data_IF_878162228262
#
_entry.id   IF_878162228262
#
_cell.length_a   1.000
_cell.length_b   1.000
_cell.length_c   1.000
_cell.angle_alpha   90.00
_cell.angle_beta   90.00
_cell.angle_gamma   90.00
#
_symmetry.space_group_name_H-M   'P 1'
#
loop_
_entity.id
_entity.type
_entity.pdbx_description
1 polymer ?
#
# COMPACT_ATOMS: atom_id res chain seq x y z
N UNK A 1 10.82 18.23 -4.48
CA UNK A 1 9.13 17.65 -4.33
C UNK A 1 9.17 16.85 -4.07
N UNK A 2 9.01 16.74 -3.27
CA UNK A 2 8.69 14.48 -2.63
C UNK A 2 7.37 14.02 -3.21
N UNK A 3 7.82 12.63 -3.66
CA UNK A 3 6.48 12.04 -4.41
C UNK A 3 5.88 11.84 -3.94
N UNK A 4 4.23 11.57 -3.98
CA UNK A 4 3.25 10.89 -3.46
C UNK A 4 2.31 10.11 -3.76
N UNK A 5 2.09 8.85 -3.44
CA UNK A 5 1.22 7.62 -3.58
C UNK A 5 0.10 7.49 -2.94
N UNK A 6 -0.68 6.63 -4.05
CA UNK A 6 -2.14 6.00 -2.82
C UNK A 6 -1.68 4.70 -3.39
N UNK A 7 -1.52 3.36 -2.86
CA UNK A 7 -1.35 2.02 -3.34
C UNK A 7 -2.77 1.38 -2.83
N UNK A 8 -3.37 1.32 -3.23
CA UNK A 8 -4.95 0.28 -3.12
C UNK A 8 -5.02 -1.09 -3.80
N UNK A 9 -5.05 -1.94 -2.68
CA UNK A 9 -4.66 -3.15 -2.57
C UNK A 9 -6.06 -4.25 -2.27
N UNK A 10 -6.46 -5.07 -3.10
CA UNK A 10 -7.87 -6.12 -2.94
C UNK A 10 -6.64 -7.98 -2.78
N UNK A 11 -7.64 -8.13 -1.89
CA UNK A 11 -7.36 -9.31 -1.75
C UNK A 11 -8.70 -10.35 -1.47
N UNK A 12 -8.65 -12.16 -1.54
CA UNK A 12 -9.58 -12.71 -1.77
C UNK A 12 -9.84 -12.68 -0.22
N UNK A 13 -11.43 -13.06 0.67
CA UNK A 13 -11.90 -12.77 1.24
C UNK A 13 -11.00 -13.41 2.26
N UNK A 14 -10.76 -15.05 2.25
CA UNK A 14 -10.11 -15.96 3.05
C UNK A 14 -8.58 -15.13 3.20
N UNK A 15 -7.81 -14.26 2.68
CA UNK A 15 -6.80 -13.48 2.85
C UNK A 15 -6.37 -12.59 3.25
N UNK A 16 -7.99 -11.92 3.92
CA UNK A 16 -7.75 -10.65 4.68
C UNK A 16 -6.90 -10.51 6.42
N UNK A 17 -7.15 -11.43 6.95
CA UNK A 17 -6.27 -11.04 8.33
C UNK A 17 -4.38 -11.59 8.11
N UNK A 18 -4.47 -11.77 6.76
CA UNK A 18 -2.85 -12.53 6.21
C UNK A 18 -2.27 -11.00 5.62
N UNK A 19 -3.31 -10.64 5.19
CA UNK A 19 -2.85 -9.05 4.84
C UNK A 19 -2.64 -8.12 5.39
N UNK A 20 -3.92 -7.95 6.52
CA UNK A 20 -3.66 -6.74 7.55
C UNK A 20 -2.30 -7.28 8.15
N UNK A 21 -2.13 -8.63 8.28
CA UNK A 21 -0.61 -8.49 8.94
C UNK A 21 0.90 -8.35 8.30
N UNK A 22 0.45 -8.49 7.47
CA UNK A 22 1.62 -8.75 6.17
C UNK A 22 1.66 -6.88 5.74
N UNK A 23 0.82 -6.64 5.52
CA UNK A 23 0.51 -4.91 5.40
C UNK A 23 1.29 -4.16 7.02
N UNK A 24 1.34 -4.58 7.94
CA UNK A 24 1.34 -4.14 9.09
C UNK A 24 3.33 -3.84 9.60
N UNK A 25 3.62 -5.16 9.21
CA UNK A 25 5.33 -5.38 9.04
C UNK A 25 5.58 -4.76 7.68
N UNK A 26 5.19 -4.61 6.53
CA UNK A 26 5.60 -4.01 5.95
C UNK A 26 5.69 -2.55 6.22
N UNK A 27 4.50 -2.06 6.88
CA UNK A 27 4.72 -0.17 7.29
C UNK A 27 5.85 0.07 8.39
N UNK A 28 6.04 -0.77 9.29
CA UNK A 28 6.92 -0.78 10.65
C UNK A 28 8.71 -0.79 9.77
N UNK A 29 8.70 -1.60 8.57
CA UNK A 29 10.32 -1.82 7.96
C UNK A 29 9.92 -0.32 6.53
N UNK A 30 8.98 -0.14 6.14
CA UNK A 30 9.08 0.74 4.99
C UNK A 30 9.12 2.40 6.39
N UNK A 31 8.85 2.67 7.00
CA UNK A 31 8.95 3.64 8.14
C UNK A 31 10.65 3.91 8.26
N UNK A 32 11.20 2.92 8.13
CA UNK A 32 12.41 3.38 8.74
C UNK A 32 13.43 3.40 7.25
N UNK A 33 12.90 3.23 6.09
CA UNK A 33 13.87 3.35 4.77
C UNK A 33 13.73 4.65 4.47
N UNK A 34 14.91 4.94 4.42
CA UNK A 34 15.94 6.41 3.96
C UNK A 34 15.15 6.95 2.95
N UNK A 35 14.66 8.44 3.62
CA UNK A 35 13.79 8.55 2.38
C UNK A 35 12.48 8.59 2.62
N UNK A 36 11.75 7.86 3.09
CA UNK A 36 10.16 7.45 3.70
C UNK A 36 9.72 8.58 4.29
N UNK A 37 8.98 9.63 4.18
CA UNK A 37 8.42 10.79 4.75
C UNK A 37 7.21 10.12 5.68
N UNK A 38 6.66 9.26 5.01
CA UNK A 38 4.88 8.66 5.20
C UNK A 38 4.76 7.44 4.02
N UNK A 39 4.61 6.47 5.19
CA UNK A 39 4.04 5.03 5.09
C UNK A 39 2.96 4.66 5.82
N UNK A 40 1.72 5.02 5.54
CA UNK A 40 0.60 4.29 6.40
C UNK A 40 -0.23 3.52 5.47
N UNK A 41 -1.09 2.65 6.39
CA UNK A 41 -2.19 1.83 5.45
C UNK A 41 -3.43 1.89 6.56
N UNK A 42 -4.23 1.89 5.93
CA UNK A 42 -5.93 2.03 6.40
C UNK A 42 -6.68 0.53 5.48
N UNK A 43 -7.09 0.39 6.26
CA UNK A 43 -8.31 -0.45 5.78
C UNK A 43 -9.77 0.27 5.02
N UNK A 44 -10.45 -0.03 3.80
CA UNK A 44 -11.32 0.99 3.50
C UNK A 44 -12.63 0.32 4.14
N UNK A 45 -13.36 1.19 4.23
CA UNK A 45 -14.66 0.91 4.56
C UNK A 45 -15.78 0.59 3.40
N UNK A 46 -16.14 0.17 3.64
CA UNK A 46 -17.30 -0.19 2.41
C UNK A 46 -18.96 -0.11 3.01
N UNK A 47 -18.80 0.29 4.10
CA UNK A 47 -20.13 0.47 4.45
C UNK A 47 -20.66 2.42 4.40
N UNK A 48 -20.98 2.29 2.68
CA UNK A 48 -20.79 3.64 2.56
C UNK A 48 -22.73 4.00 2.20
N UNK A 49 -23.30 5.12 2.45
CA UNK A 49 -25.00 5.42 2.58
C UNK A 49 -25.26 4.73 0.89
N UNK A 50 -26.90 4.68 0.83
CA UNK A 50 -27.85 4.43 -0.09
C UNK A 50 -27.35 5.20 -1.34
N UNK A 51 -26.73 5.12 -2.30
CA UNK A 51 -26.65 6.05 -3.68
C UNK A 51 -25.36 6.24 -3.78
N UNK A 52 -24.30 6.20 -2.51
CA UNK A 52 -22.86 6.38 -2.86
C UNK A 52 -22.43 5.25 -3.01
N UNK A 53 -20.78 5.67 -4.29
CA UNK A 53 -19.93 4.39 -4.86
C UNK A 53 -19.34 3.57 -4.44
N UNK A 54 -19.68 2.09 -4.04
CA UNK A 54 -18.85 1.86 -2.59
C UNK A 54 -17.15 1.62 -3.44
N UNK A 55 -16.29 2.31 -2.40
CA UNK A 55 -14.77 2.32 -2.49
C UNK A 55 -14.02 0.80 -3.14
N UNK A 56 -13.82 1.09 -4.22
CA UNK A 56 -12.45 0.10 -5.01
C UNK A 56 -11.59 -0.25 -3.34
N UNK A 57 -10.92 -1.56 -3.73
CA UNK A 57 -10.08 -2.18 -2.96
C UNK A 57 -10.33 -2.16 -1.35
N UNK A 58 -9.88 -3.38 -0.82
CA UNK A 58 -9.84 -3.79 0.64
C UNK A 58 -8.52 -2.58 1.99
N UNK A 59 -7.31 -1.91 1.42
CA UNK A 59 -6.57 -1.81 2.07
C UNK A 59 -6.51 -0.55 1.13
N UNK A 60 -5.73 0.40 1.69
CA UNK A 60 -5.14 1.78 0.89
C UNK A 60 -3.68 1.98 1.78
N UNK A 61 -2.33 2.06 0.86
CA UNK A 61 -1.10 2.39 1.13
C UNK A 61 -1.10 4.27 1.06
N UNK A 62 -0.61 5.32 1.86
CA UNK A 62 -0.73 6.58 1.41
C UNK A 62 0.84 6.50 1.95
N UNK A 63 1.73 7.08 0.61
CA UNK A 63 3.21 6.87 0.54
C UNK A 63 3.63 8.16 0.49
N UNK A 64 4.75 8.88 1.25
CA UNK A 64 5.49 9.96 0.99
C UNK A 64 6.94 9.43 0.61
N UNK A 65 7.68 10.26 -0.05
CA UNK A 65 8.83 9.62 -0.64
C UNK A 65 9.92 11.04 -0.86
N UNK A 66 10.86 11.42 -0.22
CA UNK A 66 11.91 12.21 -0.76
C UNK A 66 12.46 12.57 -2.34
N UNK A 67 12.64 11.73 -2.87
CA UNK A 67 12.66 11.69 -4.33
C UNK A 67 12.73 10.07 -4.85
N UNK A 68 12.76 10.15 -6.72
CA UNK A 68 12.82 8.35 -7.56
C UNK A 68 13.90 6.96 -6.54
N UNK A 69 14.68 7.84 -6.15
CA UNK A 69 16.20 6.96 -5.76
C UNK A 69 15.50 6.34 -3.91
N UNK A 70 15.19 7.23 -3.43
CA UNK A 70 14.19 6.55 -2.21
C UNK A 70 13.08 5.39 -2.46
N UNK A 71 12.06 5.99 -3.27
CA UNK A 71 10.85 4.93 -4.04
C UNK A 71 12.07 3.63 -4.25
N UNK A 72 12.62 4.06 -5.33
CA UNK A 72 13.17 2.60 -6.11
C UNK A 72 13.75 2.08 -4.79
N UNK A 73 14.57 2.10 -4.31
CA UNK A 73 15.25 1.71 -3.50
C UNK A 73 14.17 0.78 -2.05
N UNK A 74 13.26 2.00 -2.32
CA UNK A 74 11.97 0.85 -1.27
C UNK A 74 11.58 -0.57 -2.49
N UNK A 75 11.18 -0.06 -2.92
CA UNK A 75 10.80 -1.28 -4.45
C UNK A 75 11.58 -2.37 -4.35
N UNK A 76 12.96 -1.83 -4.10
CA UNK A 76 13.79 -3.15 -4.02
C UNK A 76 13.99 -3.74 -3.21
N UNK A 77 13.99 -3.14 -1.97
CA UNK A 77 13.97 -3.75 -0.74
C UNK A 77 13.23 -5.31 -0.22
N UNK A 78 14.18 -5.86 0.99
CA UNK A 78 13.64 -7.12 1.12
C UNK A 78 12.27 -7.44 2.12
N UNK A 79 11.54 -6.27 2.36
CA UNK A 79 10.53 -6.27 2.98
C UNK A 79 9.93 -6.30 1.77
N UNK A 80 10.12 -5.11 1.23
CA UNK A 80 8.61 -5.03 -0.12
C UNK A 80 8.84 -6.38 -0.80
N UNK A 81 9.74 -6.70 -1.46
CA UNK A 81 9.48 -8.18 -2.22
C UNK A 81 9.96 -9.04 -1.45
N UNK A 82 9.91 -9.34 -0.31
CA UNK A 82 9.12 -10.31 1.01
C UNK A 82 7.49 -10.51 1.27
N UNK A 83 6.84 -8.89 0.97
CA UNK A 83 5.65 -8.62 1.42
C UNK A 83 4.88 -8.93 -0.23
N UNK A 84 5.23 -8.92 -1.21
CA UNK A 84 4.70 -9.13 -2.83
C UNK A 84 4.83 -10.76 -2.59
N UNK A 85 5.72 -11.25 -2.40
CA UNK A 85 6.17 -12.92 -2.30
C UNK A 85 5.36 -13.55 -1.36
N UNK A 86 4.89 -13.04 -0.53
CA UNK A 86 3.95 -13.36 0.16
C UNK A 86 2.45 -13.63 -0.07
N UNK A 87 2.37 -13.14 -1.30
CA UNK A 87 0.98 -13.51 -2.20
C UNK A 87 1.31 -14.47 -3.24
N UNK A 88 0.66 -15.55 -3.48
CA UNK A 88 0.82 -16.08 -4.89
C UNK A 88 -0.02 -15.23 -6.35
N UNK A 89 0.73 -15.80 -7.01
CA UNK A 89 -0.45 -15.65 -8.22
C UNK A 89 -2.02 -14.90 -8.04
N UNK A 90 -2.29 -14.09 -8.62
CA UNK A 90 -3.95 -13.56 -8.62
C UNK A 90 -4.62 -13.72 -6.62
N UNK A 91 -3.58 -13.79 -5.68
CA UNK A 91 -4.01 -13.53 -4.20
C UNK A 91 -3.90 -12.41 -3.96
N UNK A 92 -3.34 -11.30 -4.30
CA UNK A 92 -3.25 -10.04 -4.25
C UNK A 92 -3.52 -9.09 -6.10
N UNK A 93 -4.24 -7.87 -5.64
CA UNK A 93 -4.50 -6.35 -6.70
C UNK A 93 -3.87 -5.37 -6.46
N UNK A 94 -2.64 -4.89 -6.93
CA UNK A 94 -2.27 -3.73 -6.22
C UNK A 94 -2.19 -2.89 -7.90
N UNK A 95 -2.93 -1.50 -7.05
CA UNK A 95 -3.48 -0.64 -7.90
C UNK A 95 -2.30 0.97 -7.36
N UNK A 96 -1.25 1.28 -7.79
CA UNK A 96 -0.59 2.87 -7.65
C UNK A 96 -0.76 4.26 -8.59
N UNK A 97 -1.04 4.76 -7.62
CA UNK A 97 -1.79 6.09 -8.08
C UNK A 97 -0.38 7.20 -7.79
N UNK A 98 0.23 7.71 -8.64
CA UNK A 98 0.88 8.94 -7.70
C UNK A 98 0.43 10.23 -8.35
N UNK A 99 -0.11 10.67 -7.32
CA UNK A 99 -0.17 11.99 -7.22
C UNK A 99 0.36 13.32 -7.18
N UNK A 100 -0.45 14.42 -7.95
CA UNK A 100 0.75 15.73 -8.78
C UNK A 100 -0.08 16.40 -7.20
N UNK A 101 0.90 16.96 -7.05
CA UNK A 101 0.71 18.24 -5.87
C UNK A 101 -0.01 19.50 -7.31
N UNK A 102 -1.62 20.49 -6.91
CA UNK A 102 -2.19 21.48 -7.65
C UNK A 102 -1.36 22.65 -7.96
#
# INVERSE_FOLDING_TARGET
>A
MSIKLIATLTFPADQQDKARDALAELVEKSQSDKGCLQYEFFAIDKNVAEGEPVPAGDFMVLEEWWDEEALNEHVASDHFQGFLSAFGEGEMTLNIQRLLNP
#
